data_IF_039852123739
#
_entry.id   IF_039852123739
#
_cell.length_a   1.000
_cell.length_b   1.000
_cell.length_c   1.000
_cell.angle_alpha   90.00
_cell.angle_beta   90.00
_cell.angle_gamma   90.00
#
_symmetry.space_group_name_H-M   'P 1'
#
loop_
_entity.id
_entity.type
_entity.pdbx_description
1 polymer ?
#
# COMPACT_ATOMS: atom_id res chain seq x y z
N UNK A 1 -28.57 -30.84 -35.60
CA UNK A 1 -29.55 -29.95 -35.21
C UNK A 1 -29.16 -29.34 -34.36
N UNK A 2 -29.47 -27.61 -34.58
CA UNK A 2 -29.39 -26.55 -33.45
C UNK A 2 -29.95 -26.82 -32.13
N UNK A 3 -29.81 -26.53 -31.24
CA UNK A 3 -29.92 -26.87 -29.85
C UNK A 3 -31.04 -25.40 -30.01
N UNK A 4 -32.19 -25.33 -29.54
CA UNK A 4 -33.01 -24.68 -29.45
C UNK A 4 -32.92 -24.36 -27.74
N UNK A 5 -32.43 -22.97 -27.70
CA UNK A 5 -32.38 -22.26 -26.27
C UNK A 5 -33.45 -21.61 -25.34
N UNK A 6 -34.25 -22.80 -24.67
CA UNK A 6 -35.29 -22.33 -23.87
C UNK A 6 -35.46 -20.82 -23.16
N UNK A 7 -37.21 -20.42 -23.06
CA UNK A 7 -37.14 -19.50 -22.49
C UNK A 7 -36.17 -19.33 -21.30
N UNK A 8 -36.06 -19.91 -20.35
CA UNK A 8 -35.02 -19.47 -19.06
C UNK A 8 -33.67 -19.21 -19.08
N UNK A 9 -33.32 -20.08 -20.32
CA UNK A 9 -31.73 -19.43 -20.80
C UNK A 9 -31.94 -18.17 -21.17
N UNK A 10 -32.81 -17.17 -22.22
CA UNK A 10 -32.77 -15.87 -22.21
C UNK A 10 -32.88 -15.41 -20.90
N UNK A 11 -33.50 -15.41 -19.93
CA UNK A 11 -34.15 -14.60 -18.68
C UNK A 11 -32.58 -14.70 -17.90
N UNK A 12 -31.77 -16.01 -17.98
CA UNK A 12 -30.51 -15.82 -17.68
C UNK A 12 -29.47 -14.92 -17.70
N UNK A 13 -29.68 -14.63 -19.32
CA UNK A 13 -28.75 -13.69 -20.26
C UNK A 13 -28.99 -12.12 -20.16
N UNK A 14 -30.47 -12.09 -20.03
CA UNK A 14 -30.91 -10.56 -19.87
C UNK A 14 -31.05 -10.04 -18.53
N UNK A 15 -30.91 -10.92 -18.00
CA UNK A 15 -30.73 -10.72 -16.37
C UNK A 15 -29.01 -10.32 -15.99
N UNK A 16 -28.08 -10.89 -16.75
CA UNK A 16 -26.88 -11.08 -16.66
C UNK A 16 -26.27 -9.53 -17.09
N UNK A 17 -26.97 -9.33 -18.35
CA UNK A 17 -26.56 -8.06 -19.29
C UNK A 17 -27.05 -6.97 -18.49
N UNK A 18 -27.60 -6.96 -18.10
CA UNK A 18 -28.28 -5.50 -17.61
C UNK A 18 -27.73 -4.96 -16.53
N UNK A 19 -26.26 -6.39 -15.58
CA UNK A 19 -25.53 -5.73 -14.53
C UNK A 19 -24.29 -5.68 -14.80
N UNK A 20 -23.61 -5.86 -16.25
CA UNK A 20 -22.74 -5.76 -16.75
C UNK A 20 -22.67 -4.27 -17.11
N UNK A 21 -24.23 -3.27 -18.11
CA UNK A 21 -24.12 -2.21 -18.14
C UNK A 21 -23.88 -1.45 -17.04
N UNK A 22 -24.22 -1.23 -15.66
CA UNK A 22 -24.25 -0.71 -14.74
C UNK A 22 -22.73 -0.62 -14.10
N UNK A 23 -22.05 -1.98 -14.18
CA UNK A 23 -20.48 -2.49 -13.69
C UNK A 23 -19.68 -0.97 -13.95
N UNK A 24 -19.08 -0.37 -15.32
CA UNK A 24 -18.38 0.37 -15.44
C UNK A 24 -18.96 1.54 -15.25
N UNK A 25 -20.06 2.04 -14.71
CA UNK A 25 -20.88 3.35 -14.26
C UNK A 25 -20.36 3.15 -12.62
N UNK A 26 -20.24 2.11 -11.96
CA UNK A 26 -20.00 1.64 -10.44
C UNK A 26 -18.38 2.35 -10.45
N UNK A 27 -17.69 1.59 -11.82
CA UNK A 27 -16.13 1.76 -11.20
C UNK A 27 -15.85 3.30 -11.44
N UNK A 28 -16.38 4.01 -12.57
CA UNK A 28 -16.23 5.23 -12.45
C UNK A 28 -16.58 6.30 -11.43
N UNK A 29 -17.49 6.03 -10.67
CA UNK A 29 -18.16 6.21 -9.35
C UNK A 29 -17.17 6.23 -8.44
N UNK A 30 -16.34 4.86 -8.20
CA UNK A 30 -15.89 5.05 -7.40
C UNK A 30 -14.25 5.23 -7.80
N UNK A 31 -14.13 5.66 -8.83
CA UNK A 31 -12.80 6.03 -9.27
C UNK A 31 -12.76 7.78 -9.03
N UNK A 32 -14.12 8.21 -9.08
CA UNK A 32 -14.37 9.63 -9.04
C UNK A 32 -14.11 9.86 -7.43
N UNK A 33 -14.95 9.36 -6.76
CA UNK A 33 -14.98 9.23 -4.93
C UNK A 33 -13.70 8.94 -4.23
N UNK A 34 -12.60 8.41 -5.13
CA UNK A 34 -11.27 8.37 -4.45
C UNK A 34 -10.49 9.25 -4.64
N UNK A 35 -10.50 9.96 -6.30
CA UNK A 35 -10.25 10.87 -6.28
C UNK A 35 -10.42 12.16 -5.57
N UNK A 36 -11.48 12.34 -5.09
CA UNK A 36 -12.03 13.43 -4.50
C UNK A 36 -11.38 12.98 -3.03
N UNK A 37 -11.58 11.89 -2.23
CA UNK A 37 -11.36 11.52 -0.98
C UNK A 37 -9.81 11.93 -0.84
N UNK A 38 -8.83 11.73 -2.06
CA UNK A 38 -7.13 12.38 -2.01
C UNK A 38 -6.54 13.46 -2.45
N UNK A 39 -7.96 14.10 -2.97
CA UNK A 39 -7.62 15.55 -3.05
C UNK A 39 -7.94 16.21 -1.94
N UNK A 40 -9.12 15.66 -1.22
CA UNK A 40 -9.36 16.20 0.47
C UNK A 40 -8.37 16.32 1.26
N UNK A 41 -7.55 14.85 0.90
CA UNK A 41 -6.15 14.57 2.16
C UNK A 41 -5.08 15.33 1.35
N UNK A 42 -4.72 15.10 0.78
CA UNK A 42 -3.60 15.61 0.54
C UNK A 42 -3.10 17.23 0.19
N UNK A 43 -4.46 17.77 -0.12
CA UNK A 43 -4.63 19.54 -0.06
C UNK A 43 -4.41 20.42 1.44
N UNK A 44 -4.72 19.63 2.36
CA UNK A 44 -4.60 20.12 3.89
C UNK A 44 -3.23 19.91 3.56
N UNK A 45 -2.40 18.96 4.13
CA UNK A 45 -1.03 18.83 3.99
C UNK A 45 -0.14 19.42 3.39
N UNK A 46 -0.84 19.50 2.02
CA UNK A 46 -0.11 20.37 1.55
C UNK A 46 0.04 22.08 2.02
N UNK A 47 -1.11 22.44 1.92
CA UNK A 47 -1.10 24.00 2.66
C UNK A 47 -0.94 24.15 4.30
N UNK A 48 -0.25 22.73 5.39
CA UNK A 48 0.05 23.34 6.71
C UNK A 48 1.73 22.50 6.02
N UNK A 49 2.22 22.79 4.80
CA UNK A 49 3.83 22.43 5.44
C UNK A 49 4.64 23.63 5.48
N UNK A 50 4.94 24.45 6.49
CA UNK A 50 5.94 25.06 7.20
C UNK A 50 7.32 24.94 6.50
N UNK A 51 7.87 25.67 6.07
CA UNK A 51 9.19 26.09 5.61
C UNK A 51 9.17 25.27 4.24
N UNK A 52 8.06 24.83 3.29
CA UNK A 52 8.71 24.84 1.85
C UNK A 52 8.65 25.97 0.83
N UNK A 53 9.66 25.63 0.24
CA UNK A 53 9.82 26.85 -0.61
C UNK A 53 9.04 26.68 -1.59
N UNK A 54 8.33 28.16 -2.24
CA UNK A 54 7.35 28.33 -2.96
C UNK A 54 7.80 27.50 -4.60
N UNK A 55 8.51 27.51 -4.86
CA UNK A 55 8.93 26.51 -6.14
C UNK A 55 8.56 25.17 -5.92
N UNK A 56 8.88 24.46 -4.83
CA UNK A 56 8.96 23.40 -4.28
C UNK A 56 7.24 23.05 -4.20
N UNK A 57 6.86 23.44 -3.81
CA UNK A 57 4.77 23.67 -3.85
C UNK A 57 3.97 23.55 -4.80
N UNK A 58 4.79 24.52 -5.71
CA UNK A 58 4.20 24.87 -7.10
C UNK A 58 4.43 23.13 -7.76
N UNK A 59 5.47 22.86 -7.97
CA UNK A 59 5.95 21.48 -8.26
C UNK A 59 5.17 20.50 -8.08
N UNK A 60 4.56 20.08 -6.60
CA UNK A 60 3.87 19.24 -5.71
C UNK A 60 2.59 19.18 -6.07
N UNK A 61 2.16 20.72 -6.36
CA UNK A 61 0.74 20.84 -6.84
C UNK A 61 0.48 20.73 -8.43
N UNK A 62 1.20 20.81 -9.17
CA UNK A 62 1.39 20.98 -10.30
C UNK A 62 1.44 19.31 -10.71
N UNK A 63 2.01 18.39 -9.50
CA UNK A 63 2.22 17.01 -10.13
C UNK A 63 1.14 15.85 -9.26
N UNK A 64 0.23 16.92 -8.54
CA UNK A 64 -0.76 16.29 -7.66
C UNK A 64 -1.43 15.38 -8.74
N UNK A 65 -2.53 16.13 -9.18
CA UNK A 65 -3.46 15.49 -10.59
C UNK A 65 -3.19 13.51 -10.75
N UNK A 66 -1.82 13.90 -11.46
CA UNK A 66 -0.92 12.46 -12.06
C UNK A 66 -1.07 12.00 -10.97
N UNK A 67 -0.66 12.08 -10.04
CA UNK A 67 -0.35 10.75 -8.42
C UNK A 67 -1.56 10.51 -7.83
N UNK A 68 -2.61 11.12 -8.01
CA UNK A 68 -4.05 10.81 -7.56
C UNK A 68 -4.49 10.12 -8.22
N UNK A 69 -4.81 10.14 -9.88
CA UNK A 69 -5.24 9.19 -10.68
C UNK A 69 -4.53 7.94 -10.31
N UNK A 70 -3.21 8.27 -10.54
CA UNK A 70 -2.50 6.89 -10.44
C UNK A 70 -2.90 6.15 -9.24
N UNK A 71 -3.15 6.53 -8.06
CA UNK A 71 -3.14 6.32 -6.69
C UNK A 71 -4.62 5.26 -6.71
N UNK A 72 -5.46 6.31 -7.29
CA UNK A 72 -6.96 5.87 -7.52
C UNK A 72 -6.97 4.49 -8.34
N UNK A 73 -6.53 4.34 -9.83
CA UNK A 73 -6.62 3.51 -10.33
C UNK A 73 -5.55 2.19 -10.08
N UNK A 74 -4.74 2.55 -9.41
CA UNK A 74 -3.46 1.24 -8.80
C UNK A 74 -4.36 0.56 -7.46
N UNK A 75 -5.30 1.40 -6.76
CA UNK A 75 -6.30 1.19 -5.33
C UNK A 75 -7.46 0.12 -6.17
N UNK A 76 -8.42 0.83 -7.10
CA UNK A 76 -9.27 0.12 -7.35
C UNK A 76 -8.48 -1.40 -8.15
N UNK A 77 -7.24 -1.44 -8.86
CA UNK A 77 -6.95 -2.72 -9.78
C UNK A 77 -6.57 -3.63 -8.62
N UNK A 78 -6.01 -3.29 -7.21
CA UNK A 78 -5.70 -4.03 -6.41
C UNK A 78 -6.55 -4.97 -5.99
N UNK A 79 -7.86 -4.02 -5.50
CA UNK A 79 -9.14 -5.01 -5.01
C UNK A 79 -8.85 -6.22 -5.67
N UNK A 80 -8.58 -6.25 -6.64
CA UNK A 80 -9.03 -7.77 -7.27
C UNK A 80 -7.75 -9.07 -6.56
N UNK A 81 -7.09 -8.20 -6.14
CA UNK A 81 -5.55 -9.79 -5.62
C UNK A 81 -5.23 -9.52 -4.71
N UNK A 82 -5.70 -7.82 -3.51
CA UNK A 82 -5.63 -7.73 -2.35
C UNK A 82 -6.02 -8.63 -1.62
N UNK A 83 -6.10 -9.33 -0.35
CA UNK A 83 -7.03 -9.80 0.89
C UNK A 83 -7.61 -8.34 1.46
N UNK A 84 -7.29 -6.93 1.60
CA UNK A 84 -7.90 -6.47 2.32
C UNK A 84 -9.53 -6.06 1.53
N UNK A 85 -10.22 -5.11 2.00
CA UNK A 85 -10.81 -4.37 1.95
C UNK A 85 -10.66 -2.68 1.58
N UNK A 86 -10.95 -2.11 0.37
CA UNK A 86 -10.94 -0.68 -0.03
C UNK A 86 -11.66 -0.31 0.49
N UNK A 87 -11.82 1.06 1.50
CA UNK A 87 -12.71 2.24 1.75
C UNK A 87 -12.71 2.95 0.99
N UNK A 88 -13.49 3.73 -0.24
CA UNK A 88 -13.18 4.50 -1.26
C UNK A 88 -13.30 5.74 -1.42
N UNK A 89 -14.36 6.26 0.37
CA UNK A 89 -14.93 7.50 0.61
C UNK A 89 -13.67 7.79 1.09
N UNK A 90 -13.05 7.14 1.94
CA UNK A 90 -11.81 7.82 3.08
C UNK A 90 -10.35 7.29 2.43
N UNK A 91 -10.71 6.67 1.25
CA UNK A 91 -8.72 6.23 0.60
C UNK A 91 -8.44 5.76 1.34
N UNK A 92 -8.54 4.49 1.89
CA UNK A 92 -7.79 3.70 2.99
C UNK A 92 -8.13 2.41 2.61
N UNK A 93 -7.24 1.41 3.19
CA UNK A 93 -7.37 -0.39 3.32
C UNK A 93 -7.85 -0.78 4.49
N UNK A 94 -9.09 -1.37 4.43
CA UNK A 94 -9.47 -2.11 6.14
C UNK A 94 -8.84 -3.39 5.85
N UNK A 95 -8.42 -4.42 7.43
CA UNK A 95 -8.53 -4.85 7.85
C UNK A 95 -8.56 -5.62 9.73
N UNK A 96 -8.94 -6.28 9.59
CA UNK A 96 -8.94 -6.48 11.44
C UNK A 96 -7.48 -6.08 11.49
N UNK A 97 -7.50 -5.26 13.51
CA UNK A 97 -6.26 -4.76 13.41
C UNK A 97 -5.75 -5.24 14.74
N UNK A 98 -5.01 -6.54 15.01
CA UNK A 98 -4.82 -7.54 15.73
C UNK A 98 -3.70 -6.36 16.73
N UNK A 99 -4.31 -7.03 18.27
CA UNK A 99 -3.42 -6.73 19.90
C UNK A 99 -2.33 -6.21 19.70
N UNK A 100 -1.30 -6.70 19.37
CA UNK A 100 0.06 -6.42 19.31
C UNK A 100 0.32 -6.40 17.66
N UNK A 101 1.78 -5.80 18.09
CA UNK A 101 2.21 -5.52 16.73
C UNK A 101 2.70 -6.50 16.11
N UNK A 102 2.78 -6.92 14.79
CA UNK A 102 2.99 -8.34 14.12
C UNK A 102 4.40 -8.14 14.10
N UNK A 103 5.08 -9.44 14.05
CA UNK A 103 6.35 -9.87 14.01
C UNK A 103 6.78 -10.38 12.36
N UNK A 104 7.98 -10.37 12.22
CA UNK A 104 8.35 -10.94 10.66
C UNK A 104 8.34 -12.04 10.94
N UNK A 105 8.77 -13.04 13.19
CA UNK A 105 8.37 -14.11 13.03
C UNK A 105 9.68 -14.88 12.39
N UNK A 106 11.06 -14.56 12.14
CA UNK A 106 12.14 -15.16 11.83
C UNK A 106 13.03 -14.51 12.60
N UNK A 107 14.28 -15.45 12.33
CA UNK A 107 15.37 -15.02 13.14
C UNK A 107 16.32 -14.00 12.45
N UNK A 108 17.22 -13.24 12.63
CA UNK A 108 17.87 -12.57 12.40
C UNK A 108 18.86 -13.08 11.24
N UNK A 109 19.29 -14.37 11.17
CA UNK A 109 19.70 -14.86 10.24
C UNK A 109 18.76 -15.93 9.02
N UNK A 110 17.83 -15.99 9.39
CA UNK A 110 16.65 -16.53 8.55
C UNK A 110 16.18 -14.58 7.30
N UNK A 111 16.08 -13.62 8.14
CA UNK A 111 15.95 -12.64 7.34
C UNK A 111 16.98 -11.96 6.45
N UNK A 112 17.94 -12.37 6.87
CA UNK A 112 19.29 -11.85 6.05
C UNK A 112 19.38 -12.61 5.35
N UNK A 113 19.07 -13.91 5.19
CA UNK A 113 19.19 -15.11 4.40
C UNK A 113 17.96 -14.93 3.04
N UNK A 114 16.77 -14.14 3.47
CA UNK A 114 15.71 -13.69 2.44
C UNK A 114 16.16 -11.84 1.55
N UNK A 115 16.60 -11.76 2.31
CA UNK A 115 17.26 -9.92 1.88
C UNK A 115 18.38 -10.51 0.85
N UNK A 116 19.46 -11.48 1.14
CA UNK A 116 20.70 -11.86 0.59
C UNK A 116 19.55 -12.43 -0.67
N UNK A 117 18.34 -12.74 -1.10
CA UNK A 117 18.13 -13.73 -1.98
C UNK A 117 16.89 -12.86 -3.06
N UNK A 118 16.45 -11.94 -2.24
CA UNK A 118 15.28 -10.92 -3.03
C UNK A 118 14.88 -9.62 -2.75
N UNK A 119 16.06 -9.01 -2.20
CA UNK A 119 16.62 -7.57 -2.03
C UNK A 119 16.54 -6.80 -3.91
N UNK A 120 15.81 -6.52 -4.21
CA UNK A 120 15.75 -5.71 -5.44
C UNK A 120 15.42 -4.26 -5.31
N UNK A 121 15.87 -3.65 -6.82
CA UNK A 121 15.21 -2.62 -7.20
C UNK A 121 13.75 -2.09 -6.96
N UNK A 122 12.97 -1.45 -6.32
CA UNK A 122 11.58 -1.53 -5.94
C UNK A 122 10.45 -2.04 -5.33
N UNK A 123 11.57 -3.44 -5.11
CA UNK A 123 10.64 -4.34 -3.89
C UNK A 123 10.39 -3.21 -2.94
N UNK A 124 8.59 -3.34 -2.20
CA UNK A 124 8.14 -2.68 -1.72
C UNK A 124 8.63 -3.63 -0.14
N UNK A 125 8.98 -3.10 0.87
CA UNK A 125 9.36 -3.63 2.07
C UNK A 125 8.49 -2.50 3.38
N UNK A 126 8.12 -3.68 4.07
CA UNK A 126 7.97 -2.92 5.74
C UNK A 126 9.10 -2.65 6.84
N UNK A 127 8.96 -1.48 7.17
CA UNK A 127 9.51 -0.57 7.91
C UNK A 127 9.02 -0.64 9.47
N UNK A 128 8.85 -1.27 10.77
CA UNK A 128 8.70 -0.81 12.11
C UNK A 128 8.97 0.46 12.10
N UNK A 129 8.31 1.07 12.49
CA UNK A 129 8.25 2.50 12.89
C UNK A 129 8.44 2.42 14.91
N UNK A 130 8.81 2.93 15.76
CA UNK A 130 8.88 2.85 17.42
C UNK A 130 9.31 4.09 17.77
N UNK A 131 8.46 4.90 18.81
CA UNK A 131 8.17 6.09 19.24
C UNK A 131 7.82 5.70 20.55
N UNK A 132 8.28 6.18 21.66
CA UNK A 132 8.19 6.26 23.30
C UNK A 132 5.86 6.46 23.34
N UNK A 133 5.78 6.84 22.16
CA UNK A 133 4.29 7.29 22.60
C UNK A 133 3.66 6.15 21.66
N UNK A 134 4.08 5.38 20.49
CA UNK A 134 3.33 4.46 19.72
C UNK A 134 4.65 3.72 18.69
N UNK A 135 3.88 2.75 18.58
CA UNK A 135 4.81 2.06 17.22
C UNK A 135 3.68 1.72 15.87
N UNK A 136 4.43 1.94 14.73
CA UNK A 136 3.31 1.52 13.86
C UNK A 136 4.08 0.93 12.32
N UNK A 137 3.94 0.23 11.32
CA UNK A 137 4.73 -0.44 10.43
C UNK A 137 4.57 0.36 9.25
N UNK A 138 5.48 1.20 8.34
CA UNK A 138 5.33 1.80 7.41
C UNK A 138 5.51 0.79 5.62
N UNK A 139 5.31 1.53 4.86
CA UNK A 139 5.70 0.86 3.21
C UNK A 139 6.63 1.44 2.93
N UNK A 140 7.83 1.18 2.41
CA UNK A 140 9.23 1.78 1.52
C UNK A 140 9.32 1.02 0.67
N UNK A 141 10.13 1.80 -0.19
CA UNK A 141 10.76 0.91 -1.41
C UNK A 141 12.27 0.44 -1.34
N UNK A 142 12.65 -0.62 -1.80
CA UNK A 142 14.31 -0.51 -1.91
C UNK A 142 14.66 0.17 -3.19
N UNK A 143 15.63 1.38 -3.18
CA UNK A 143 16.25 2.17 -4.07
C UNK A 143 17.54 1.46 -4.17
N UNK A 144 18.31 0.52 -3.67
CA UNK A 144 19.70 0.27 -3.35
C UNK A 144 20.18 -0.90 -2.97
N UNK A 145 20.73 -1.55 -3.53
CA UNK A 145 21.25 -2.91 -3.05
C UNK A 145 22.72 -3.06 -2.65
N UNK A 146 23.40 -3.55 -1.56
CA UNK A 146 25.23 -3.77 -1.11
C UNK A 146 24.84 -4.80 -0.93
N UNK A 147 25.37 -5.88 -2.10
CA UNK A 147 25.05 -7.07 -1.30
C UNK A 147 26.50 -7.31 -0.72
N UNK A 148 27.77 -6.88 -0.92
CA UNK A 148 29.17 -7.00 -0.14
C UNK A 148 28.92 -6.27 0.92
N UNK A 149 28.20 -5.21 1.47
CA UNK A 149 27.91 -4.89 2.86
C UNK A 149 26.89 -5.51 3.78
N UNK A 150 26.05 -6.26 2.74
CA UNK A 150 24.61 -6.86 2.98
C UNK A 150 23.85 -5.82 3.69
N UNK A 151 23.47 -5.10 3.18
CA UNK A 151 22.92 -3.52 3.34
C UNK A 151 21.87 -3.48 2.03
N UNK A 152 20.89 -2.47 2.06
CA UNK A 152 19.57 -1.85 1.39
C UNK A 152 19.34 0.16 1.61
N UNK A 153 19.33 0.24 0.48
CA UNK A 153 18.74 1.73 1.07
C UNK A 153 17.48 1.80 0.44
N UNK A 154 16.70 2.06 1.60
CA UNK A 154 15.19 2.47 1.58
C UNK A 154 15.48 4.12 0.95
N UNK A 155 14.07 4.38 -0.23
CA UNK A 155 13.74 5.55 -0.55
C UNK A 155 13.31 6.66 0.16
N UNK A 156 12.63 6.32 1.29
CA UNK A 156 12.59 7.33 2.01
C UNK A 156 13.46 7.11 3.39
N UNK A 157 13.92 6.15 3.96
CA UNK A 157 14.05 5.51 5.26
C UNK A 157 15.54 5.86 5.41
N UNK A 158 16.30 5.51 4.43
CA UNK A 158 17.58 5.44 4.35
C UNK A 158 18.22 3.79 4.22
N UNK A 159 19.42 4.11 5.19
CA UNK A 159 20.32 2.51 5.20
C UNK A 159 19.85 1.54 6.21
N UNK A 160 19.67 0.55 5.73
CA UNK A 160 19.44 -0.59 6.43
C UNK A 160 20.42 -1.81 6.14
N UNK A 161 20.95 -2.73 7.67
CA UNK A 161 21.50 -3.93 7.05
C UNK A 161 20.58 -5.01 6.70
N UNK A 162 20.53 -6.53 6.49
CA UNK A 162 19.63 -7.23 6.10
C UNK A 162 19.20 -8.10 6.93
N UNK A 163 19.92 -7.76 8.71
CA UNK A 163 19.28 -8.32 10.11
C UNK A 163 18.23 -7.39 10.02
N UNK A 164 17.71 -6.19 9.93
CA UNK A 164 16.89 -5.01 9.86
C UNK A 164 17.07 -3.83 11.07
N UNK A 165 18.17 -4.24 11.03
CA UNK A 165 19.06 -2.37 11.64
C UNK A 165 19.13 -1.45 11.26
N UNK A 166 18.49 -0.32 10.97
CA UNK A 166 18.78 1.02 10.25
C UNK A 166 19.48 1.67 10.77
N UNK A 167 19.60 2.52 9.99
CA UNK A 167 20.69 4.02 10.92
C UNK A 167 20.35 4.56 12.07
N UNK A 168 18.74 5.26 12.42
CA UNK A 168 17.84 5.07 13.02
C UNK A 168 17.47 4.27 13.92
N UNK A 169 17.54 4.14 15.31
CA UNK A 169 17.22 3.14 16.54
C UNK A 169 15.64 3.14 16.47
N UNK A 170 14.69 4.02 15.72
CA UNK A 170 13.26 4.07 15.84
C UNK A 170 13.14 3.11 14.99
N UNK A 171 13.94 2.71 13.70
CA UNK A 171 13.30 1.95 12.46
C UNK A 171 14.03 0.94 12.33
N UNK A 172 13.08 -0.49 12.11
CA UNK A 172 13.37 -2.07 11.83
C UNK A 172 12.97 -2.21 10.68
N UNK A 173 13.77 -2.79 9.84
CA UNK A 173 13.17 -3.54 8.65
C UNK A 173 13.11 -5.21 8.65
N UNK A 174 11.44 -5.15 8.40
CA UNK A 174 11.12 -6.58 8.53
C UNK A 174 10.73 -7.67 7.25
N UNK A 175 10.90 -8.36 7.44
CA UNK A 175 10.69 -9.53 6.41
C UNK A 175 9.08 -9.29 6.02
N UNK A 176 8.66 -8.97 4.65
CA UNK A 176 7.46 -8.66 3.98
C UNK A 176 6.66 -10.55 4.56
N UNK A 177 5.62 -10.56 4.94
CA UNK A 177 4.81 -11.52 5.48
C UNK A 177 3.24 -10.53 5.58
N UNK A 178 2.38 -11.50 5.04
CA UNK A 178 0.72 -11.30 5.07
C UNK A 178 0.39 -10.29 6.62
N UNK A 179 1.12 -10.89 7.55
CA UNK A 179 0.56 -9.60 8.73
C UNK A 179 1.32 -8.99 8.63
N UNK A 180 2.09 -8.44 8.53
CA UNK A 180 2.97 -7.69 8.81
C UNK A 180 2.83 -6.64 7.42
N UNK A 181 2.62 -6.99 6.26
CA UNK A 181 2.12 -6.36 5.50
C UNK A 181 0.78 -5.73 5.14
N UNK A 182 -0.38 -6.57 5.87
CA UNK A 182 -2.11 -6.31 6.07
C UNK A 182 -1.78 -4.96 7.16
N UNK A 183 -0.74 -5.15 8.54
CA UNK A 183 -0.96 -3.88 8.98
C UNK A 183 0.10 -2.39 8.43
N UNK A 184 0.79 -2.88 7.67
CA UNK A 184 1.55 -1.37 7.03
C UNK A 184 0.17 -0.81 6.20
N UNK A 185 0.16 -2.09 5.28
CA UNK A 185 -0.88 -1.21 4.70
C UNK A 185 -2.52 -0.69 4.81
N UNK A 186 -2.96 -1.03 6.23
CA UNK A 186 -4.13 -0.77 6.74
C UNK A 186 -3.86 0.37 7.50
N UNK A 187 -2.13 0.71 8.37
CA UNK A 187 -1.64 2.05 8.52
C UNK A 187 -2.22 1.17 10.30
N UNK A 188 -1.67 0.30 10.49
CA UNK A 188 -2.13 0.27 11.98
C UNK A 188 -1.24 0.43 12.98
N UNK A 189 -1.66 1.03 13.98
CA UNK A 189 -0.87 1.79 15.10
C UNK A 189 -0.79 0.82 16.00
N UNK A 190 -0.03 0.97 17.15
CA UNK A 190 0.03 0.20 18.81
C UNK A 190 0.29 1.41 19.61
N UNK A 191 0.38 1.29 20.95
CA UNK A 191 0.70 2.37 21.93
C UNK A 191 1.02 1.31 23.11
N UNK A 192 1.20 1.09 24.87
CA UNK A 192 1.84 1.00 25.68
C UNK A 192 0.34 0.17 26.10
N UNK A 193 -1.22 0.65 26.12
CA UNK A 193 -2.10 0.21 25.93
C UNK A 193 -2.60 -0.95 24.79
N UNK A 194 -2.17 -1.21 23.85
CA UNK A 194 -2.46 -2.16 22.94
C UNK A 194 -3.05 -1.07 21.71
N UNK A 195 -3.95 -2.09 20.52
CA UNK A 195 -4.19 -1.00 19.78
C UNK A 195 -4.43 0.06 19.72
N UNK A 196 -4.44 1.33 19.00
CA UNK A 196 -5.08 2.56 18.83
C UNK A 196 -5.42 2.65 17.10
N UNK A 197 -6.23 3.59 16.91
CA UNK A 197 -6.72 4.18 15.75
C UNK A 197 -5.44 4.10 14.47
N UNK A 198 -6.05 3.12 13.19
CA UNK A 198 -4.99 3.23 12.05
C UNK A 198 -5.01 4.75 11.71
N UNK A 199 -3.28 4.91 11.54
CA UNK A 199 -3.47 6.18 10.78
C UNK A 199 -3.77 6.14 9.31
N UNK A 200 -3.90 7.99 8.54
CA UNK A 200 -3.83 7.23 6.85
C UNK A 200 -2.83 7.34 6.78
N UNK A 201 -2.66 6.38 5.40
CA UNK A 201 -1.81 6.29 4.56
C UNK A 201 -1.26 7.97 3.78
N UNK A 202 -0.08 7.85 3.61
CA UNK A 202 0.73 8.84 2.48
C UNK A 202 0.36 8.16 1.37
N UNK A 203 -0.20 9.25 0.27
CA UNK A 203 -0.19 8.88 -1.30
C UNK A 203 1.05 8.35 -1.69
N UNK A 204 2.07 8.37 -1.20
CA UNK A 204 3.41 7.17 -1.47
C UNK A 204 2.95 5.59 -1.13
N UNK A 205 2.68 5.71 0.33
CA UNK A 205 2.33 4.47 0.54
C UNK A 205 0.63 3.90 -0.13
N UNK A 206 0.22 4.46 -0.15
CA UNK A 206 -1.13 3.74 -1.55
C UNK A 206 -0.68 4.23 -2.67
N UNK A 207 0.62 4.18 -3.01
CA UNK A 207 1.06 3.71 -4.60
C UNK A 207 1.59 2.83 -4.22
N UNK A 208 2.26 2.29 -2.75
CA UNK A 208 3.30 1.23 -2.61
C UNK A 208 2.40 0.07 -2.69
N UNK A 209 1.24 0.37 -1.56
CA UNK A 209 0.03 -0.34 -1.90
C UNK A 209 -0.98 -1.38 -3.06
N UNK A 210 -0.83 -0.51 -3.84
CA UNK A 210 -1.02 -0.63 -5.24
C UNK A 210 -0.42 -1.67 -6.01
N UNK A 211 0.95 -1.62 -5.73
CA UNK A 211 2.33 -2.46 -6.33
C UNK A 211 2.38 -4.05 -5.77
N UNK A 212 2.09 -3.89 -4.55
CA UNK A 212 2.11 -5.37 -3.99
C UNK A 212 1.74 -6.16 -4.07
N UNK A 213 2.69 -7.54 -4.60
CA UNK A 213 2.26 -9.12 -4.55
C UNK A 213 1.84 -9.76 -3.76
N UNK A 214 0.77 -9.78 -3.42
CA UNK A 214 0.12 -10.60 -2.16
C UNK A 214 0.44 -11.64 -1.75
N UNK A 215 0.53 -12.98 -2.99
CA UNK A 215 0.95 -13.61 -3.01
C UNK A 215 2.25 -14.25 -2.23
N UNK A 216 3.54 -13.32 -3.10
CA UNK A 216 4.74 -13.79 -2.17
C UNK A 216 5.79 -12.21 -1.96
N UNK A 217 5.34 -11.54 -1.81
CA UNK A 217 6.03 -10.29 -1.73
C UNK A 217 7.33 -10.05 -2.25
N UNK A 218 7.62 -10.57 -3.14
CA UNK A 218 9.32 -10.47 -3.70
C UNK A 218 9.13 -9.77 -4.90
N UNK A 219 8.50 -9.26 -5.57
CA UNK A 219 8.44 -7.94 -6.48
C UNK A 219 7.37 -7.05 -6.24
N UNK A 220 7.54 -5.92 -7.09
CA UNK A 220 7.39 -4.69 -7.19
C UNK A 220 6.13 -5.32 -8.21
N UNK A 221 4.42 -5.03 -8.29
CA UNK A 221 3.76 -5.33 -9.55
C UNK A 221 3.77 -3.76 -10.35
N UNK A 222 3.23 -3.83 -11.24
CA UNK A 222 3.02 -2.55 -12.19
C UNK A 222 1.65 -1.84 -11.75
N UNK A 223 1.59 -0.80 -11.39
CA UNK A 223 -0.03 0.20 -11.23
C UNK A 223 -0.15 -0.45 -13.24
N UNK A 224 -1.52 -1.09 -13.54
CA UNK A 224 -1.73 -0.65 -14.70
C UNK A 224 -2.38 0.62 -15.07
N UNK A 225 -2.35 1.15 -16.35
CA UNK A 225 -3.02 2.48 -16.71
C UNK A 225 -4.36 2.55 -17.13
#
# INVERSE_FOLDING_TARGET
MAKRLTADDRKSTLANQQADIFQPLAQQGDFAELCSALYERELPQLAQVNDMPVAALQRRLASLPHYIRHAAHGCLNAVQHSPLKLDVQNASWQAPQPTKVPSAGISAEGQSQWFAKHAALGLVVPVRYQTPEFTTIMLDSIDRVDPDKKRLHLNYRGWFDFTGQGEHSQDTLLKPNKRVMTAASCGHQWNHKGRVNPRTLTLRELLLVATLDWKKFQVALRIAR
#
